data_IF_793679280748
#
_entry.id   IF_793679280748
#
_cell.length_a   1.000
_cell.length_b   1.000
_cell.length_c   1.000
_cell.angle_alpha   90.00
_cell.angle_beta   90.00
_cell.angle_gamma   90.00
#
_symmetry.space_group_name_H-M   'P 1'
#
loop_
_entity.id
_entity.type
_entity.pdbx_description
1 polymer ?
#
# COMPACT_ATOMS: atom_id res chain seq x y z
N UNK A 1 -47.97 -4.01 -77.40
CA UNK A 1 -47.19 -2.51 -76.35
C UNK A 1 -47.59 -2.15 -75.72
N UNK A 2 -47.59 -2.08 -73.98
CA UNK A 2 -48.34 -2.58 -73.08
C UNK A 2 -47.89 -0.86 -72.20
N UNK A 3 -48.76 -0.22 -71.76
CA UNK A 3 -48.06 0.51 -70.41
C UNK A 3 -49.39 0.89 -70.01
N UNK A 4 -49.51 0.76 -68.45
CA UNK A 4 -50.53 1.57 -68.01
C UNK A 4 -49.81 2.02 -66.73
N UNK A 5 -50.21 2.83 -66.32
CA UNK A 5 -49.69 3.49 -65.59
C UNK A 5 -50.53 3.89 -63.94
N UNK A 6 -50.35 3.58 -63.20
CA UNK A 6 -51.32 2.98 -61.63
C UNK A 6 -50.87 4.08 -60.80
N UNK A 7 -52.12 4.20 -59.76
CA UNK A 7 -51.73 4.69 -58.91
C UNK A 7 -50.84 5.14 -58.16
N UNK A 8 -50.75 6.19 -57.15
CA UNK A 8 -49.92 7.07 -55.96
C UNK A 8 -50.01 6.60 -54.25
N UNK A 9 -50.43 4.96 -54.31
CA UNK A 9 -50.56 4.35 -53.01
C UNK A 9 -50.13 3.67 -52.53
N UNK A 10 -48.28 3.44 -53.15
CA UNK A 10 -47.49 2.24 -52.78
C UNK A 10 -46.28 3.00 -52.55
N UNK A 11 -46.08 4.09 -51.73
CA UNK A 11 -45.07 4.32 -50.62
C UNK A 11 -44.66 4.42 -49.84
N UNK A 12 -44.95 3.89 -48.88
CA UNK A 12 -44.99 4.71 -47.56
C UNK A 12 -44.89 3.22 -46.41
N UNK A 13 -44.71 2.05 -47.08
CA UNK A 13 -44.37 1.11 -46.32
C UNK A 13 -42.90 -0.10 -46.50
N UNK A 14 -41.85 1.01 -46.74
CA UNK A 14 -40.45 0.41 -46.84
C UNK A 14 -39.29 1.49 -46.36
N UNK A 15 -39.56 1.83 -45.55
CA UNK A 15 -38.43 3.05 -44.69
C UNK A 15 -38.13 2.27 -43.04
N UNK A 16 -38.69 2.00 -42.41
CA UNK A 16 -38.66 1.52 -41.08
C UNK A 16 -38.28 0.21 -40.52
N UNK A 17 -37.90 -0.66 -41.45
CA UNK A 17 -37.09 -2.02 -40.68
C UNK A 17 -35.48 -2.01 -41.03
N UNK A 18 -35.09 -0.91 -42.05
CA UNK A 18 -33.54 -1.14 -41.68
C UNK A 18 -32.43 -0.20 -41.15
N UNK A 19 -33.20 0.64 -40.00
CA UNK A 19 -32.74 1.75 -39.29
C UNK A 19 -32.54 1.45 -37.94
N UNK A 20 -32.80 0.04 -37.11
CA UNK A 20 -33.17 -0.45 -36.12
C UNK A 20 -32.34 -1.66 -35.81
N UNK A 21 -31.66 -2.05 -36.85
CA UNK A 21 -30.52 -3.37 -36.49
C UNK A 21 -28.94 -3.08 -36.69
N UNK A 22 -28.98 -1.52 -37.10
CA UNK A 22 -27.31 -0.68 -37.14
C UNK A 22 -26.95 -0.29 -35.94
N UNK A 23 -28.26 -0.20 -34.77
CA UNK A 23 -28.44 1.17 -33.94
C UNK A 23 -27.97 -0.36 -32.47
N UNK A 24 -28.34 -1.12 -32.42
CA UNK A 24 -28.21 -1.77 -31.11
C UNK A 24 -27.15 -2.79 -31.27
N UNK A 25 -25.83 -2.58 -32.12
CA UNK A 25 -24.78 -3.64 -31.96
C UNK A 25 -23.55 -2.53 -31.38
N UNK A 26 -23.93 -0.81 -31.24
CA UNK A 26 -22.79 -0.05 -31.09
C UNK A 26 -23.19 0.26 -29.46
N UNK A 27 -23.97 0.46 -29.38
CA UNK A 27 -24.22 0.43 -27.80
C UNK A 27 -24.32 -0.40 -26.75
N UNK A 28 -23.92 -1.80 -27.10
CA UNK A 28 -23.65 -3.19 -26.47
C UNK A 28 -22.12 -2.91 -26.06
N UNK A 29 -20.79 -1.85 -26.62
CA UNK A 29 -19.88 -1.70 -27.11
C UNK A 29 -19.04 -0.84 -26.18
N UNK A 30 -20.20 0.13 -25.49
CA UNK A 30 -19.57 1.42 -24.84
C UNK A 30 -20.03 0.80 -23.76
N UNK A 31 -20.62 0.06 -22.84
CA UNK A 31 -20.27 -0.88 -21.42
C UNK A 31 -19.35 -1.31 -20.91
N UNK A 32 -18.71 -1.68 -21.67
CA UNK A 32 -17.47 -2.77 -20.87
C UNK A 32 -16.01 -1.90 -20.47
N UNK A 33 -15.98 -0.82 -20.21
CA UNK A 33 -15.43 0.00 -19.45
C UNK A 33 -15.63 0.50 -18.05
N UNK A 34 -14.99 0.26 -16.65
CA UNK A 34 -14.98 0.72 -15.51
C UNK A 34 -16.11 0.16 -14.76
N UNK A 35 -15.41 -1.25 -14.70
CA UNK A 35 -15.25 -2.08 -13.46
C UNK A 35 -13.76 -2.31 -13.55
N UNK A 36 -12.52 -1.63 -13.37
CA UNK A 36 -11.18 -1.93 -12.39
C UNK A 36 -11.50 -1.23 -11.08
N UNK A 37 -11.50 -2.55 -10.43
CA UNK A 37 -11.68 -2.33 -8.87
C UNK A 37 -10.12 -1.19 -9.15
N UNK A 38 -10.46 -0.46 -7.80
CA UNK A 38 -8.97 0.46 -7.43
C UNK A 38 -7.79 -0.39 -7.14
N UNK A 39 -7.17 -1.54 -8.38
CA UNK A 39 -6.14 -1.66 -8.07
C UNK A 39 -4.93 -0.28 -7.71
N UNK A 40 -3.93 -0.68 -6.44
CA UNK A 40 -3.63 0.01 -5.79
C UNK A 40 -2.18 0.44 -7.01
N UNK A 41 -2.21 1.62 -7.58
CA UNK A 41 -1.31 1.52 -8.78
C UNK A 41 0.04 1.51 -8.12
N UNK A 42 0.96 0.71 -8.53
CA UNK A 42 2.27 0.51 -8.17
C UNK A 42 2.71 1.58 -9.51
N UNK A 43 3.43 2.06 -8.33
CA UNK A 43 4.41 3.75 -9.33
C UNK A 43 5.70 2.89 -10.01
N UNK A 44 5.94 3.46 -11.29
CA UNK A 44 7.31 3.25 -11.80
C UNK A 44 8.17 4.01 -11.45
N UNK A 45 9.05 4.29 -10.52
CA UNK A 45 9.73 4.79 -9.76
C UNK A 45 10.82 4.18 -9.00
N UNK A 46 12.28 4.30 -9.57
CA UNK A 46 13.18 3.83 -9.07
C UNK A 46 13.71 4.58 -7.61
N UNK A 47 13.87 3.86 -6.34
CA UNK A 47 14.58 4.22 -5.19
C UNK A 47 15.78 3.63 -4.51
N UNK A 48 16.51 4.54 -4.04
CA UNK A 48 17.23 3.45 -3.64
C UNK A 48 17.17 3.39 -2.11
N UNK A 49 17.86 2.54 -1.50
CA UNK A 49 18.02 2.25 0.03
C UNK A 49 18.80 2.84 0.74
N UNK A 50 18.85 3.55 1.81
CA UNK A 50 20.68 4.42 2.59
C UNK A 50 20.19 3.96 3.82
N UNK A 51 21.28 2.93 3.91
CA UNK A 51 21.44 2.64 5.55
C UNK A 51 22.65 2.90 6.35
N UNK A 52 22.18 3.30 7.67
CA UNK A 52 23.19 3.29 8.69
C UNK A 52 23.44 2.03 9.36
N UNK A 53 24.54 1.33 9.71
CA UNK A 53 24.50 0.86 10.46
C UNK A 53 25.38 1.03 11.83
N UNK A 54 25.01 0.16 13.08
CA UNK A 54 24.79 1.44 14.33
C UNK A 54 24.68 0.67 15.44
N UNK A 55 25.33 1.51 16.67
CA UNK A 55 24.80 0.93 17.81
C UNK A 55 24.76 1.99 19.16
N UNK A 56 23.93 1.84 19.81
CA UNK A 56 23.61 2.79 20.49
C UNK A 56 24.65 3.14 21.72
N UNK A 57 25.56 2.09 22.04
CA UNK A 57 26.65 2.65 22.95
C UNK A 57 28.15 2.92 21.89
N UNK A 58 28.21 3.12 20.81
CA UNK A 58 29.13 3.32 19.66
C UNK A 58 29.00 5.22 19.89
N UNK A 59 30.31 5.93 20.59
CA UNK A 59 30.50 7.07 20.19
C UNK A 59 30.72 8.09 18.94
N UNK A 60 31.60 7.28 17.75
CA UNK A 60 31.14 7.83 16.64
C UNK A 60 30.20 7.94 15.92
N UNK A 61 29.02 6.54 16.13
CA UNK A 61 27.63 7.02 15.90
C UNK A 61 26.94 7.81 16.30
N UNK A 62 26.89 8.02 17.39
CA UNK A 62 26.26 9.69 18.34
C UNK A 62 27.11 10.88 17.94
N UNK A 63 28.42 10.54 17.19
CA UNK A 63 29.50 11.69 16.50
C UNK A 63 28.84 12.29 15.71
N UNK A 64 29.94 12.27 14.46
CA UNK A 64 30.13 12.67 13.05
C UNK A 64 29.01 11.41 12.53
N UNK A 65 28.87 10.40 12.99
CA UNK A 65 28.10 9.55 12.11
C UNK A 65 26.64 9.83 11.97
N UNK A 66 26.03 10.44 13.41
CA UNK A 66 24.95 10.71 13.63
C UNK A 66 24.95 12.33 12.03
N UNK A 67 25.53 12.90 12.86
CA UNK A 67 25.16 14.27 11.81
C UNK A 67 25.39 14.50 10.33
N UNK A 68 26.04 13.05 9.75
CA UNK A 68 26.31 12.77 8.33
C UNK A 68 24.99 11.97 7.85
N UNK A 69 24.15 11.04 8.74
CA UNK A 69 23.31 10.49 8.43
C UNK A 69 21.87 11.29 8.71
N UNK A 70 22.07 12.83 9.48
CA UNK A 70 20.80 13.55 9.64
C UNK A 70 20.87 14.42 7.68
N UNK A 71 22.24 14.60 7.48
CA UNK A 71 22.67 14.90 6.32
C UNK A 71 22.21 14.63 5.15
N UNK A 72 22.19 13.28 5.48
CA UNK A 72 21.48 12.56 4.02
C UNK A 72 20.12 12.13 3.81
N UNK A 73 19.47 12.23 5.15
CA UNK A 73 17.92 12.48 5.29
C UNK A 73 17.33 13.44 4.56
N UNK A 74 17.83 14.75 4.92
CA UNK A 74 17.77 15.95 4.09
C UNK A 74 17.66 15.91 2.42
N UNK A 75 19.16 15.27 2.76
CA UNK A 75 19.69 15.85 1.03
C UNK A 75 18.67 15.22 -0.38
N UNK A 76 17.74 13.96 0.02
CA UNK A 76 17.52 12.39 -0.68
C UNK A 76 15.79 12.26 -0.52
N UNK A 77 15.21 13.08 0.28
CA UNK A 77 13.72 13.00 0.85
C UNK A 77 13.02 12.63 -0.33
N UNK A 78 12.21 11.64 -0.44
CA UNK A 78 11.02 11.39 -0.98
C UNK A 78 12.16 10.72 -2.68
N UNK A 79 13.07 10.54 -2.74
CA UNK A 79 13.82 9.39 -3.39
C UNK A 79 14.64 8.53 -3.25
N UNK A 80 15.19 8.59 -1.62
CA UNK A 80 15.82 7.07 -0.83
C UNK A 80 14.41 6.35 0.21
N UNK A 81 14.42 5.82 0.60
CA UNK A 81 14.23 5.64 1.81
C UNK A 81 15.35 4.82 2.86
N UNK A 82 15.10 4.74 4.69
CA UNK A 82 16.37 4.96 4.95
C UNK A 82 15.98 4.09 6.16
N UNK A 83 17.01 2.95 6.46
CA UNK A 83 17.37 2.64 7.69
C UNK A 83 18.40 2.70 8.44
N UNK A 84 18.47 3.37 9.85
CA UNK A 84 19.21 3.03 10.66
C UNK A 84 19.13 1.67 11.85
N UNK A 85 19.87 1.00 11.27
CA UNK A 85 19.94 -0.77 11.34
C UNK A 85 20.88 -0.70 12.55
N UNK A 86 20.69 -0.76 13.71
CA UNK A 86 21.42 -1.60 14.70
C UNK A 86 21.78 -2.70 15.14
N UNK A 87 22.95 -3.07 14.82
CA UNK A 87 23.43 -4.44 14.55
C UNK A 87 23.30 -5.12 15.87
N UNK A 88 23.55 -3.80 17.12
CA UNK A 88 24.00 -3.67 18.64
C UNK A 88 23.42 -2.83 19.74
N UNK A 89 23.66 -3.22 20.76
CA UNK A 89 22.82 -2.35 21.66
C UNK A 89 21.29 -2.37 22.15
N UNK A 90 20.92 -1.05 22.70
CA UNK A 90 19.77 -1.43 22.99
C UNK A 90 18.45 -1.27 21.76
N UNK A 91 18.72 -0.82 20.42
CA UNK A 91 18.17 -0.80 19.54
C UNK A 91 17.99 -1.98 18.37
N UNK A 92 18.93 -2.99 19.17
CA UNK A 92 18.93 -3.97 18.18
C UNK A 92 18.11 -5.02 17.51
N UNK A 93 17.65 -5.15 17.00
CA UNK A 93 16.83 -6.04 15.97
C UNK A 93 17.52 -7.32 15.19
N UNK A 94 17.16 -8.52 14.74
CA UNK A 94 17.63 -9.10 14.17
C UNK A 94 17.64 -9.00 12.89
N UNK A 95 16.40 -8.47 12.38
CA UNK A 95 16.49 -7.79 10.81
C UNK A 95 18.01 -6.62 10.94
N UNK A 96 17.84 -5.87 11.45
CA UNK A 96 19.34 -5.26 11.17
C UNK A 96 20.69 -5.40 11.43
N UNK A 97 20.41 -6.55 11.90
CA UNK A 97 21.79 -7.40 11.89
C UNK A 97 22.38 -8.35 10.47
N UNK A 98 21.12 -8.98 10.46
CA UNK A 98 21.26 -9.63 9.17
C UNK A 98 21.12 -8.67 7.75
N UNK A 99 20.65 -7.33 7.62
CA UNK A 99 20.24 -6.63 6.58
C UNK A 99 21.72 -5.83 6.36
N UNK A 100 22.51 -5.76 7.93
CA UNK A 100 23.75 -4.97 7.64
C UNK A 100 24.96 -5.99 6.97
N UNK A 101 24.90 -7.50 7.92
CA UNK A 101 26.09 -8.39 7.53
C UNK A 101 25.88 -8.58 6.29
N UNK A 102 24.63 -8.93 5.54
CA UNK A 102 24.46 -8.93 4.27
C UNK A 102 25.03 -7.91 3.14
N UNK A 103 24.74 -6.65 4.05
CA UNK A 103 25.79 -5.52 2.55
C UNK A 103 27.27 -6.10 3.25
N UNK A 104 28.10 -6.70 4.18
CA UNK A 104 29.39 -6.95 4.10
C UNK A 104 29.68 -5.57 5.35
N UNK A 105 28.66 -5.47 6.07
CA UNK A 105 29.14 -4.48 7.31
C UNK A 105 29.66 -5.34 8.64
N UNK A 106 30.82 -5.02 8.91
CA UNK A 106 31.62 -5.14 9.58
C UNK A 106 32.33 -4.68 10.73
N UNK A 107 31.70 -2.86 10.57
CA UNK A 107 32.60 -1.91 12.11
C UNK A 107 30.67 -0.78 11.78
N UNK A 108 31.24 -0.38 12.38
CA UNK A 108 30.33 1.30 12.73
C UNK A 108 31.05 2.40 13.27
N UNK A 109 30.75 3.67 12.91
CA UNK A 109 29.35 4.03 11.88
C UNK A 109 29.48 3.36 10.54
N UNK A 110 28.90 2.35 9.96
CA UNK A 110 29.29 2.48 8.33
C UNK A 110 27.97 2.54 7.65
N UNK A 111 27.71 3.00 6.17
CA UNK A 111 26.53 3.33 5.84
C UNK A 111 26.62 3.00 4.14
N UNK A 112 25.73 2.31 3.86
CA UNK A 112 25.32 2.11 2.46
C UNK A 112 24.37 2.63 1.95
N UNK A 113 24.88 2.72 0.20
CA UNK A 113 23.73 3.20 -0.58
C UNK A 113 23.51 1.95 -1.10
N UNK A 114 22.15 1.13 -1.09
CA UNK A 114 21.58 0.43 -1.18
C UNK A 114 22.22 -1.26 -0.96
N UNK A 115 23.25 -1.58 -1.16
CA UNK A 115 24.55 -2.75 -0.83
C UNK A 115 25.80 -2.64 -0.92
N UNK A 116 26.08 -1.08 -1.64
CA UNK A 116 27.67 -0.94 -1.69
C UNK A 116 27.80 0.21 -0.61
N UNK A 117 28.96 0.30 -0.16
CA UNK A 117 29.11 1.05 1.40
C UNK A 117 29.80 2.37 0.73
N UNK A 118 29.32 2.98 1.58
CA UNK A 118 30.24 4.48 1.28
C UNK A 118 31.50 4.98 1.79
N UNK A 119 32.57 5.43 1.44
CA UNK A 119 33.65 5.10 1.78
C UNK A 119 33.74 6.99 2.56
N UNK A 120 33.03 6.96 3.48
CA UNK A 120 32.93 7.75 4.54
C UNK A 120 33.82 7.90 5.81
N UNK A 121 34.42 8.81 5.48
CA UNK A 121 35.29 9.03 6.98
C UNK A 121 34.93 10.78 7.82
N UNK A 122 35.56 10.94 8.81
CA UNK A 122 34.95 12.36 9.13
C UNK A 122 35.87 13.61 8.44
N UNK A 123 36.82 13.58 7.62
CA UNK A 123 37.54 13.98 6.87
C UNK A 123 37.08 14.44 5.56
N UNK A 124 36.11 13.15 5.30
CA UNK A 124 35.68 13.86 3.39
C UNK A 124 33.87 14.12 3.59
N UNK A 125 33.51 13.88 4.98
CA UNK A 125 32.08 13.41 4.87
C UNK A 125 31.31 14.59 3.91
N UNK A 126 31.93 16.02 3.43
CA UNK A 126 30.76 17.26 3.08
C UNK A 126 30.96 16.34 1.35
N UNK A 127 31.64 16.07 1.24
CA UNK A 127 32.19 15.28 -0.38
C UNK A 127 31.32 14.04 -0.67
N UNK A 128 31.70 13.09 0.62
CA UNK A 128 30.62 12.16 0.46
C UNK A 128 29.29 12.33 0.50
N UNK A 129 28.39 13.17 0.64
CA UNK A 129 27.03 14.03 1.10
C UNK A 129 26.90 14.21 -0.28
N UNK A 130 27.43 14.92 -1.10
CA UNK A 130 27.52 15.23 -2.76
C UNK A 130 27.22 14.26 -3.65
N UNK A 131 28.41 12.94 -4.00
CA UNK A 131 28.54 12.11 -4.43
C UNK A 131 27.34 11.13 -4.11
N UNK A 132 27.11 11.15 -2.76
CA UNK A 132 25.32 9.82 -2.21
C UNK A 132 24.31 10.21 -3.41
N UNK A 133 24.40 12.08 -2.79
CA UNK A 133 23.04 12.78 -3.52
C UNK A 133 23.24 12.59 -4.95
N UNK A 134 24.06 12.88 -5.56
CA UNK A 134 24.15 12.61 -7.26
C UNK A 134 23.81 11.15 -7.53
N UNK A 135 24.49 10.00 -6.66
CA UNK A 135 23.70 8.91 -6.86
C UNK A 135 22.84 8.63 -6.68
N UNK A 136 22.40 9.25 -5.99
CA UNK A 136 20.43 8.72 -5.14
C UNK A 136 20.07 9.62 -6.43
N UNK A 137 20.17 10.86 -7.14
CA UNK A 137 19.70 11.41 -8.04
C UNK A 137 19.65 10.90 -9.23
N UNK A 138 20.99 9.97 -10.00
CA UNK A 138 20.89 9.56 -10.85
C UNK A 138 20.00 8.52 -11.11
N UNK A 139 19.77 7.57 -9.86
CA UNK A 139 19.32 5.85 -9.73
C UNK A 139 17.35 6.41 -9.83
N UNK A 140 17.57 7.41 -9.31
CA UNK A 140 15.93 8.02 -8.85
C UNK A 140 15.33 8.39 -10.63
N UNK A 141 16.43 8.25 -11.43
CA UNK A 141 16.21 9.10 -13.00
C UNK A 141 16.06 7.87 -14.24
N UNK A 142 16.28 6.45 -13.33
CA UNK A 142 16.25 5.53 -13.71
C UNK A 142 14.69 4.38 -14.11
N UNK A 143 14.46 3.89 -15.34
CA UNK A 143 13.18 3.03 -15.25
C UNK A 143 13.22 1.53 -14.48
N UNK A 144 12.66 1.51 -12.74
CA UNK A 144 12.68 0.09 -12.14
C UNK A 144 12.49 -0.67 -12.82
N UNK A 145 13.09 -2.21 -12.67
CA UNK A 145 12.69 -3.42 -12.81
C UNK A 145 11.76 -3.86 -12.37
N UNK A 146 11.71 -4.03 -11.18
CA UNK A 146 10.20 -3.68 -10.71
C UNK A 146 10.04 -2.68 -9.28
N UNK A 147 8.68 -2.73 -9.11
CA UNK A 147 8.62 -1.25 -7.70
C UNK A 147 7.11 -2.57 -6.94
N UNK A 148 7.27 -2.24 -5.93
CA UNK A 148 5.61 -2.63 -4.66
C UNK A 148 5.26 -1.50 -4.32
N UNK A 149 3.58 -1.48 -3.95
CA UNK A 149 3.02 -0.50 -3.68
C UNK A 149 1.92 -1.48 -2.92
N UNK A 150 1.44 -0.34 -1.78
CA UNK A 150 0.52 -0.99 -0.63
C UNK A 150 -0.16 0.61 0.42
N UNK A 151 -0.95 0.16 0.97
CA UNK A 151 -1.77 0.88 1.93
C UNK A 151 -1.82 0.28 3.13
N UNK A 152 -1.14 0.04 4.12
CA UNK A 152 -1.00 -0.50 5.48
C UNK A 152 -2.24 -0.08 6.09
N UNK A 153 -3.13 -1.02 6.76
CA UNK A 153 -4.21 -1.22 7.68
C UNK A 153 -3.89 -1.46 8.89
N UNK A 154 -4.09 -0.71 9.93
CA UNK A 154 -4.05 -1.52 11.51
C UNK A 154 -5.37 -1.54 11.66
N UNK A 155 -6.00 -2.76 12.00
CA UNK A 155 -6.87 -3.54 12.45
C UNK A 155 -6.22 -4.67 13.37
N UNK A 156 -7.00 -4.78 14.53
CA UNK A 156 -7.46 -6.02 15.21
C UNK A 156 -6.02 -6.31 16.36
N UNK A 157 -5.21 -5.32 16.53
CA UNK A 157 -3.97 -5.07 17.24
C UNK A 157 -2.79 -5.39 16.00
N UNK A 158 -3.10 -5.51 14.61
CA UNK A 158 -1.71 -5.79 14.15
C UNK A 158 -1.94 -4.56 12.94
N UNK A 159 -0.43 -4.45 12.45
CA UNK A 159 -0.52 -3.62 11.05
C UNK A 159 -0.74 -4.65 9.72
N UNK A 160 -1.76 -4.87 9.03
CA UNK A 160 -1.86 -5.54 7.92
C UNK A 160 -1.54 -4.74 6.41
N UNK A 161 -0.92 -5.65 5.60
CA UNK A 161 -0.07 -4.90 4.14
C UNK A 161 -0.65 -5.95 3.27
N UNK A 162 -1.37 -5.52 2.29
CA UNK A 162 -1.88 -6.75 1.17
C UNK A 162 -0.45 -5.67 0.18
N UNK A 163 0.21 -5.99 -0.27
CA UNK A 163 1.21 -5.48 -1.05
C UNK A 163 1.18 -5.74 -2.54
N UNK A 164 1.14 -4.76 -3.47
CA UNK A 164 1.42 -5.31 -4.91
C UNK A 164 2.74 -5.25 -5.84
N UNK A 165 3.33 -6.17 -6.49
CA UNK A 165 4.40 -5.79 -7.12
C UNK A 165 4.30 -5.77 -8.06
N UNK A 166 4.71 -4.74 -8.75
CA UNK A 166 4.72 -4.89 -10.50
C UNK A 166 6.61 -4.90 -10.98
N UNK A 167 6.38 -6.05 -12.19
CA UNK A 167 7.50 -5.97 -12.88
C UNK A 167 7.32 -4.93 -14.11
N UNK A 168 8.53 -3.89 -14.21
CA UNK A 168 7.91 -2.91 -15.45
C UNK A 168 9.35 -3.80 -16.87
N UNK A 169 9.99 -3.88 -16.18
CA UNK A 169 10.79 -4.38 -17.40
C UNK A 169 10.91 -6.37 -17.08
N UNK A 170 11.70 -7.20 -17.95
CA UNK A 170 11.80 -8.53 -18.16
C UNK A 170 12.76 -8.76 -17.09
N UNK A 171 12.41 -9.50 -16.61
CA UNK A 171 13.93 -10.05 -15.54
C UNK A 171 14.16 -11.75 -15.15
N UNK A 172 15.24 -11.74 -14.97
CA UNK A 172 15.59 -13.57 -14.71
C UNK A 172 16.08 -13.69 -12.93
N UNK A 173 15.49 -14.39 -12.41
CA UNK A 173 16.24 -15.07 -10.71
C UNK A 173 15.20 -15.01 -9.83
N UNK A 174 15.75 -15.36 -8.55
CA UNK A 174 14.49 -15.51 -7.06
C UNK A 174 14.56 -14.39 -6.73
N UNK A 175 13.00 -13.80 -6.62
CA UNK A 175 13.15 -12.56 -6.48
C UNK A 175 11.97 -12.37 -4.90
N UNK A 176 12.07 -11.89 -3.68
CA UNK A 176 11.84 -11.66 -2.61
C UNK A 176 11.16 -10.40 -2.48
N UNK A 177 9.85 -10.23 -1.71
CA UNK A 177 8.95 -9.00 -1.13
C UNK A 177 9.17 -9.24 0.54
N UNK A 178 10.56 -8.00 0.70
CA UNK A 178 10.11 -7.98 2.98
C UNK A 178 9.77 -6.83 2.63
N UNK A 179 8.43 -6.75 3.91
CA UNK A 179 7.86 -5.44 4.47
C UNK A 179 8.62 -5.37 5.37
N UNK A 180 8.73 -3.95 5.84
CA UNK A 180 9.67 -4.11 6.79
C UNK A 180 8.59 -2.89 8.07
N UNK A 181 8.80 -3.13 9.32
CA UNK A 181 8.63 -1.84 10.29
C UNK A 181 10.14 -1.11 10.48
N UNK A 182 9.54 0.42 10.04
CA UNK A 182 10.50 1.63 10.44
C UNK A 182 9.92 2.28 11.79
N UNK A 183 10.53 2.50 12.57
CA UNK A 183 10.16 4.16 13.32
C UNK A 183 11.20 5.27 13.36
N UNK A 184 10.38 6.28 13.20
CA UNK A 184 10.76 7.31 13.27
C UNK A 184 10.79 7.83 15.03
N UNK A 185 11.47 8.90 15.00
CA UNK A 185 11.49 9.55 16.73
C UNK A 185 11.42 8.90 17.46
N UNK A 186 12.30 8.02 17.70
CA UNK A 186 12.11 6.83 18.71
C UNK A 186 13.40 7.71 20.13
N UNK A 187 13.12 7.82 21.36
CA UNK A 187 13.43 8.39 21.76
C UNK A 187 14.19 7.45 22.84
N UNK A 188 15.85 7.58 23.00
CA UNK A 188 16.70 6.78 23.32
C UNK A 188 17.59 6.85 23.84
N UNK A 189 19.11 6.27 24.64
CA UNK A 189 20.02 6.62 24.73
C UNK A 189 20.64 6.70 23.46
N UNK A 190 21.96 7.52 23.21
CA UNK A 190 22.73 6.94 22.28
C UNK A 190 24.44 7.53 22.99
N UNK A 191 25.07 6.84 22.99
CA UNK A 191 26.36 7.70 23.52
C UNK A 191 27.49 8.47 22.11
N UNK A 192 27.11 9.86 22.92
CA UNK A 192 27.57 10.82 22.40
C UNK A 192 26.19 11.93 22.08
N UNK A 193 25.33 11.25 22.54
CA UNK A 193 23.77 12.34 22.40
C UNK A 193 23.32 12.61 23.41
N UNK A 194 23.36 11.25 24.53
CA UNK A 194 23.00 11.52 26.09
C UNK A 194 21.45 10.39 25.84
N UNK A 195 20.52 10.56 26.81
CA UNK A 195 20.01 9.34 27.17
C UNK A 195 18.72 9.97 26.37
N UNK A 196 18.27 10.87 26.10
CA UNK A 196 17.41 11.52 25.42
C UNK A 196 17.62 11.50 23.81
N UNK A 197 18.43 11.01 23.43
CA UNK A 197 18.65 11.51 21.40
C UNK A 197 17.36 11.02 20.98
N UNK A 198 17.03 11.43 19.99
CA UNK A 198 15.92 11.02 18.99
C UNK A 198 16.09 10.81 17.67
N UNK A 199 16.02 9.15 17.34
CA UNK A 199 16.94 8.30 16.99
C UNK A 199 15.98 8.14 15.61
N UNK A 200 16.59 8.40 14.45
CA UNK A 200 15.98 9.11 13.49
C UNK A 200 15.56 7.33 12.69
N UNK A 201 14.41 6.85 12.05
CA UNK A 201 14.29 5.97 10.92
C UNK A 201 14.86 4.58 11.68
N UNK A 202 14.55 4.32 12.69
CA UNK A 202 15.20 2.80 13.48
C UNK A 202 14.50 1.31 12.47
N UNK A 203 15.31 0.42 12.21
CA UNK A 203 14.73 -0.19 11.61
C UNK A 203 14.07 -1.61 12.74
N UNK A 204 12.63 -1.46 12.90
CA UNK A 204 12.27 -2.50 13.73
C UNK A 204 11.77 -3.58 13.39
N UNK A 205 11.91 -4.41 12.77
CA UNK A 205 11.16 -5.64 12.37
C UNK A 205 10.83 -5.74 10.83
N UNK A 206 10.84 -6.97 10.19
CA UNK A 206 10.25 -7.70 9.30
C UNK A 206 9.05 -7.96 9.67
N UNK A 207 8.08 -8.35 8.51
CA UNK A 207 6.80 -8.88 8.40
C UNK A 207 7.12 -10.33 8.35
N UNK A 208 7.71 -10.70 7.53
CA UNK A 208 7.85 -12.48 7.82
C UNK A 208 8.48 -12.68 8.86
N UNK A 209 8.93 -14.08 8.68
CA UNK A 209 9.79 -14.91 9.87
C UNK A 209 11.32 -14.33 9.67
N UNK A 210 11.56 -14.30 8.41
CA UNK A 210 12.50 -14.36 8.01
C UNK A 210 13.17 -12.56 7.55
N UNK A 211 14.44 -12.32 8.00
CA UNK A 211 14.36 -10.92 7.40
C UNK A 211 14.64 -10.56 5.88
N UNK A 212 14.00 -11.22 4.96
CA UNK A 212 14.10 -11.27 3.56
C UNK A 212 12.58 -11.60 2.83
N UNK A 213 11.82 -11.56 3.28
CA UNK A 213 10.53 -11.81 3.13
C UNK A 213 10.04 -12.97 2.32
N UNK A 214 8.73 -12.37 1.54
CA UNK A 214 8.73 -13.53 1.15
C UNK A 214 8.80 -14.24 -0.64
N UNK A 215 9.40 -15.22 -0.93
CA UNK A 215 9.67 -15.64 -2.68
C UNK A 215 8.07 -14.91 -3.12
N UNK A 216 8.12 -14.18 -4.53
CA UNK A 216 7.34 -13.43 -5.45
C UNK A 216 7.60 -14.00 -6.29
N UNK A 217 8.70 -14.88 -6.84
CA UNK A 217 8.93 -15.03 -8.65
C UNK A 217 10.40 -15.98 -8.31
N UNK A 218 10.76 -16.79 -9.02
CA UNK A 218 11.77 -17.64 -9.14
C UNK A 218 11.89 -17.88 -11.14
N UNK A 219 12.83 -17.79 -11.52
CA UNK A 219 12.82 -17.82 -12.72
C UNK A 219 12.67 -16.81 -13.85
N UNK A 220 12.57 -16.78 -15.25
CA UNK A 220 11.47 -15.88 -16.17
C UNK A 220 10.82 -14.74 -15.83
N UNK A 221 10.72 -13.45 -15.22
CA UNK A 221 9.48 -12.92 -15.33
C UNK A 221 9.29 -12.02 -16.46
N UNK A 222 8.03 -11.74 -16.86
CA UNK A 222 8.00 -10.98 -17.94
C UNK A 222 7.56 -9.50 -17.47
N UNK A 223 7.65 -9.04 -18.30
CA UNK A 223 7.41 -7.05 -18.27
C UNK A 223 5.61 -7.07 -18.24
N UNK A 224 5.19 -6.16 -17.09
CA UNK A 224 3.85 -6.20 -16.83
C UNK A 224 3.56 -7.35 -15.93
N UNK A 225 4.05 -8.43 -15.78
CA UNK A 225 3.68 -9.19 -14.70
C UNK A 225 3.40 -8.53 -13.35
N UNK A 226 2.38 -8.74 -12.58
CA UNK A 226 1.98 -8.51 -10.93
C UNK A 226 1.91 -9.59 -10.13
N UNK A 227 2.17 -9.74 -9.01
CA UNK A 227 2.02 -10.60 -7.51
C UNK A 227 1.73 -9.88 -6.67
N UNK A 228 0.75 -10.72 -6.00
CA UNK A 228 0.46 -9.61 -4.82
C UNK A 228 0.32 -11.10 -3.12
N UNK A 229 0.71 -9.97 -2.10
CA UNK A 229 1.58 -10.96 -1.05
C UNK A 229 0.64 -10.04 -0.10
N UNK A 230 0.82 -10.80 1.28
CA UNK A 230 -0.64 -10.52 2.30
C UNK A 230 0.69 -10.36 3.48
N UNK A 231 0.90 -9.45 4.22
CA UNK A 231 1.77 -9.53 5.41
C UNK A 231 1.13 -9.23 6.57
N UNK A 232 1.01 -9.67 7.86
CA UNK A 232 0.57 -9.22 9.03
C UNK A 232 1.67 -9.02 10.09
N UNK A 233 1.93 -7.96 11.36
CA UNK A 233 3.08 -7.66 12.09
C UNK A 233 1.64 -7.09 13.20
N UNK A 234 1.67 -8.00 14.00
CA UNK A 234 1.48 -7.61 15.77
C UNK A 234 2.14 -6.06 16.16
N UNK A 235 1.34 -5.29 16.68
CA UNK A 235 1.93 -4.08 17.06
C UNK A 235 0.77 -3.25 17.97
N UNK A 236 1.68 -2.79 18.90
CA UNK A 236 0.92 -1.72 19.87
C UNK A 236 0.07 -0.82 19.11
N UNK A 237 -0.54 0.21 19.47
CA UNK A 237 -1.30 1.34 18.55
C UNK A 237 -0.18 1.91 18.26
N UNK A 238 -0.66 2.16 16.58
CA UNK A 238 0.79 2.85 15.54
C UNK A 238 0.62 3.85 15.64
N UNK A 239 -0.60 4.55 16.25
CA UNK A 239 -1.12 6.35 16.68
C UNK A 239 -0.08 6.66 17.83
N UNK A 240 0.43 5.95 18.60
CA UNK A 240 1.48 6.37 19.72
C UNK A 240 2.96 6.73 18.77
N UNK A 241 3.33 6.20 17.86
CA UNK A 241 4.70 5.74 17.10
C UNK A 241 4.47 6.75 16.01
N UNK A 242 5.62 7.14 14.93
CA UNK A 242 5.96 7.13 13.78
C UNK A 242 6.22 6.31 13.24
N UNK A 243 5.55 5.67 13.04
CA UNK A 243 6.01 4.54 11.92
C UNK A 243 6.06 5.08 10.20
N UNK A 244 6.69 4.36 9.93
CA UNK A 244 6.91 4.21 8.48
C UNK A 244 6.72 2.83 7.86
N UNK A 245 6.34 2.34 7.20
CA UNK A 245 6.17 0.86 6.22
C UNK A 245 6.81 0.89 5.17
N UNK A 246 8.16 -0.11 4.73
CA UNK A 246 8.63 0.12 3.87
C UNK A 246 8.78 -1.66 2.92
N UNK A 247 8.62 -1.13 1.77
CA UNK A 247 8.79 -2.67 0.86
C UNK A 247 10.00 -2.74 -0.33
N UNK A 248 10.40 -3.45 0.23
CA UNK A 248 12.14 -4.09 -0.37
C UNK A 248 11.82 -5.16 -1.09
N UNK A 249 12.42 -4.78 -2.58
CA UNK A 249 12.32 -6.39 -3.21
C UNK A 249 13.68 -6.38 -3.37
N UNK A 250 13.84 -8.24 -2.85
CA UNK A 250 15.60 -8.00 -3.31
C UNK A 250 15.59 -9.55 -4.04
N UNK A 251 17.09 -9.59 -4.77
CA UNK A 251 16.83 -10.61 -5.76
C UNK A 251 17.80 -11.12 -5.36
N UNK A 252 17.87 -12.66 -4.97
CA UNK A 252 18.97 -13.38 -4.75
C UNK A 252 19.73 -13.99 -5.69
N UNK A 253 20.69 -14.13 -5.10
CA UNK A 253 21.95 -14.78 -5.92
C UNK A 253 22.68 -15.09 -4.75
N UNK A 254 22.60 -16.85 -5.04
CA UNK A 254 23.35 -17.74 -4.01
C UNK A 254 23.09 -17.55 -2.27
N UNK A 255 23.60 -16.76 -1.25
CA UNK A 255 23.48 -16.65 -0.42
C UNK A 255 23.20 -14.81 0.21
N UNK A 256 23.31 -14.09 -1.13
CA UNK A 256 23.44 -12.83 -0.63
C UNK A 256 22.14 -11.89 -1.45
N UNK A 257 21.21 -11.10 -0.84
CA UNK A 257 20.15 -10.36 -1.31
C UNK A 257 20.45 -9.29 -1.64
N UNK A 258 20.86 -8.97 -3.27
CA UNK A 258 20.79 -7.78 -3.57
C UNK A 258 19.83 -6.47 -3.66
N UNK A 259 19.45 -5.12 -3.90
CA UNK A 259 18.35 -4.68 -3.79
C UNK A 259 17.76 -4.55 -5.21
N UNK A 260 16.66 -4.04 -5.46
CA UNK A 260 16.16 -4.06 -7.01
C UNK A 260 15.37 -2.89 -6.91
N UNK A 261 14.80 -2.52 -5.54
CA UNK A 261 13.97 -1.46 -5.52
C UNK A 261 12.95 -1.24 -3.93
N UNK A 262 12.84 -0.27 -3.78
CA UNK A 262 12.38 0.57 -2.19
C UNK A 262 11.41 1.28 -2.62
N UNK A 263 10.33 1.05 -1.71
CA UNK A 263 9.38 1.94 -1.49
C UNK A 263 8.69 2.05 -0.01
N UNK A 264 7.96 2.99 0.33
CA UNK A 264 7.65 2.82 1.51
C UNK A 264 6.60 4.40 1.77
N UNK A 265 5.83 4.28 2.74
CA UNK A 265 4.67 5.09 3.33
C UNK A 265 4.48 4.97 4.93
N UNK A 266 4.17 6.50 5.17
CA UNK A 266 3.87 6.20 6.58
C UNK A 266 2.36 6.91 6.87
N UNK A 267 1.42 6.65 5.51
CA UNK A 267 0.21 6.91 5.54
C UNK A 267 -0.65 5.67 6.05
N UNK A 268 -1.29 5.34 6.57
CA UNK A 268 -2.56 4.35 7.29
C UNK A 268 -3.62 4.48 6.41
N UNK A 269 -4.21 3.64 6.20
CA UNK A 269 -5.65 3.27 5.83
C UNK A 269 -6.50 3.15 6.36
N UNK A 270 -7.57 3.59 6.08
CA UNK A 270 -9.01 3.34 7.51
C UNK A 270 -9.38 1.65 7.39
N UNK A 271 -9.09 0.83 8.68
CA UNK A 271 -9.50 -0.38 8.78
C UNK A 271 -11.28 -0.56 8.21
N UNK A 272 -11.75 0.72 8.11
CA UNK A 272 -13.46 0.66 7.72
C UNK A 272 -12.90 0.29 6.15
N UNK A 273 -11.74 0.20 5.56
CA UNK A 273 -12.12 0.31 3.89
C UNK A 273 -11.96 -1.47 3.72
N UNK A 274 -10.98 -1.49 4.79
CA UNK A 274 -10.83 -3.52 4.67
C UNK A 274 -10.33 -4.07 6.27
N UNK A 275 -11.81 -4.58 6.44
CA UNK A 275 -11.58 -5.44 7.38
C UNK A 275 -13.45 -6.05 7.25
N UNK A 276 -12.78 -7.54 7.14
CA UNK A 276 -14.14 -8.60 7.70
C UNK A 276 -15.09 -9.68 7.05
N UNK A 277 -14.87 -9.43 5.73
CA UNK A 277 -15.81 -10.66 4.86
C UNK A 277 -15.22 -10.89 3.78
N UNK A 278 -14.94 -11.77 3.62
CA UNK A 278 -14.13 -12.92 2.37
C UNK A 278 -15.07 -13.11 1.64
N UNK A 279 -16.23 -12.95 2.06
CA UNK A 279 -17.62 -12.84 0.90
C UNK A 279 -18.25 -11.66 0.60
N UNK A 280 -17.22 -10.52 1.10
CA UNK A 280 -17.66 -9.45 0.39
C UNK A 280 -16.78 -8.62 -0.79
N UNK A 281 -16.67 -8.29 -1.84
CA UNK A 281 -16.36 -7.62 -3.05
C UNK A 281 -17.04 -6.15 -2.78
N UNK A 282 -17.39 -5.90 -2.57
CA UNK A 282 -18.28 -4.14 -2.17
C UNK A 282 -18.73 -3.76 -0.98
N UNK A 283 -18.33 -2.54 -0.79
CA UNK A 283 -19.36 -2.29 0.31
C UNK A 283 -18.98 -0.80 0.70
N UNK A 284 -19.85 0.30 0.16
CA UNK A 284 -19.98 1.48 -0.32
C UNK A 284 -21.10 1.97 0.41
N UNK A 285 -20.80 3.38 0.42
CA UNK A 285 -22.34 4.16 0.51
C UNK A 285 -22.41 6.12 -0.18
N UNK A 286 -22.92 5.45 -0.71
CA UNK A 286 -23.14 7.12 -1.56
C UNK A 286 -24.20 7.50 -1.90
N UNK A 287 -24.30 8.96 -1.94
CA UNK A 287 -22.97 9.60 -1.37
C UNK A 287 -22.71 9.20 -0.14
N UNK A 288 -21.94 9.46 0.37
CA UNK A 288 -20.86 9.50 2.35
C UNK A 288 -20.55 10.98 2.21
N UNK A 289 -21.48 12.01 1.82
CA UNK A 289 -22.19 13.32 2.10
C UNK A 289 -23.91 13.39 1.49
N UNK A 290 -24.34 13.05 2.56
CA UNK A 290 -25.79 13.06 2.00
C UNK A 290 -26.85 14.33 2.61
N UNK A 291 -27.30 15.29 1.80
CA UNK A 291 -28.37 16.29 2.07
C UNK A 291 -29.18 15.32 2.11
N UNK A 292 -29.67 14.49 3.61
CA UNK A 292 -30.61 13.77 3.97
C UNK A 292 -30.78 12.37 2.95
N UNK A 293 -30.06 11.92 2.34
CA UNK A 293 -30.74 10.61 1.24
C UNK A 293 -29.37 9.99 1.18
N UNK A 294 -28.77 8.98 1.18
CA UNK A 294 -27.70 8.03 0.43
C UNK A 294 -28.26 6.77 0.69
N UNK A 295 -27.22 5.62 -0.58
CA UNK A 295 -27.60 4.42 -0.68
C UNK A 295 -26.22 3.83 -0.28
N UNK A 296 -26.56 2.48 0.37
CA UNK A 296 -25.74 1.61 0.66
C UNK A 296 -25.65 0.92 -0.37
N UNK A 297 -24.73 0.64 -0.88
CA UNK A 297 -24.41 -0.67 -2.14
C UNK A 297 -23.45 -1.68 -1.35
N UNK A 298 -23.93 -3.04 -1.18
CA UNK A 298 -23.00 -4.31 -1.59
C UNK A 298 -22.93 -5.13 -2.55
N UNK A 299 -22.04 -5.42 -2.34
CA UNK A 299 -21.73 -6.87 -3.69
C UNK A 299 -21.04 -7.63 -2.34
N UNK A 300 -21.77 -9.32 -2.33
CA UNK A 300 -21.56 -10.34 -2.10
C UNK A 300 -20.82 -11.26 -2.83
N UNK A 301 -19.57 -12.07 -2.62
CA UNK A 301 -19.63 -13.27 -3.40
C UNK A 301 -19.75 -14.43 -2.93
N UNK A 302 -20.26 -14.23 -1.53
CA UNK A 302 -21.37 -15.72 -1.50
C UNK A 302 -22.39 -15.41 -0.44
N UNK A 303 -23.20 -16.40 -0.74
CA UNK A 303 -24.53 -16.22 0.09
C UNK A 303 -24.04 -16.05 1.97
N UNK A 304 -24.70 -15.03 2.68
CA UNK A 304 -24.73 -15.15 4.24
C UNK A 304 -26.15 -15.85 4.55
N UNK A 305 -26.43 -16.44 5.42
CA UNK A 305 -27.53 -17.01 5.77
C UNK A 305 -28.30 -16.26 7.54
N UNK A 306 -27.08 -15.35 8.07
CA UNK A 306 -27.28 -14.38 8.69
C UNK A 306 -26.40 -12.99 8.62
N UNK A 307 -27.24 -11.67 7.96
CA UNK A 307 -26.42 -10.98 8.03
C UNK A 307 -27.45 -9.59 8.41
N UNK A 308 -26.80 -8.33 9.13
CA UNK A 308 -27.74 -7.58 9.69
C UNK A 308 -26.60 -6.12 8.84
N UNK A 309 -27.62 -5.24 8.63
CA UNK A 309 -27.13 -4.03 7.64
C UNK A 309 -27.73 -3.21 9.09
N UNK A 310 -27.02 -1.92 9.31
CA UNK A 310 -26.89 -0.48 10.91
C UNK A 310 -26.22 0.41 10.60
N UNK A 311 -27.41 1.19 10.68
CA UNK A 311 -26.49 2.96 10.44
C UNK A 311 -26.49 3.38 11.84
N UNK A 312 -25.59 3.30 12.57
CA UNK A 312 -24.69 3.62 14.20
C UNK A 312 -24.25 5.15 14.47
N UNK A 313 -24.36 5.71 15.39
CA UNK A 313 -23.67 6.84 15.90
C UNK A 313 -22.20 6.29 16.03
N UNK A 314 -21.83 7.68 17.00
CA UNK A 314 -20.29 7.67 16.88
C UNK A 314 -20.41 6.75 18.54
N UNK A 315 -21.33 6.70 19.57
CA UNK A 315 -21.17 5.49 20.18
C UNK A 315 -21.44 4.07 20.07
N UNK A 316 -21.75 4.19 18.76
CA UNK A 316 -22.02 2.55 18.54
C UNK A 316 -23.39 1.85 18.66
N UNK A 317 -24.23 3.54 19.12
CA UNK A 317 -25.42 2.74 19.07
C UNK A 317 -26.54 2.70 17.69
N UNK A 318 -27.15 1.36 17.71
CA UNK A 318 -27.95 1.55 16.73
C UNK A 318 -28.92 2.82 16.26
N UNK A 319 -29.36 3.23 15.40
CA UNK A 319 -29.98 4.28 14.98
C UNK A 319 -30.68 3.81 14.01
N UNK A 320 -30.33 3.39 12.99
CA UNK A 320 -31.34 2.39 12.71
C UNK A 320 -30.80 0.96 11.66
N UNK A 321 -32.18 0.23 11.52
CA UNK A 321 -31.49 -1.31 11.02
C UNK A 321 -32.32 -1.35 9.69
N UNK A 322 -31.73 -1.61 8.69
CA UNK A 322 -31.78 -1.41 7.03
C UNK A 322 -32.22 -2.91 6.62
N UNK A 323 -31.58 -3.88 7.34
CA UNK A 323 -31.35 -5.04 7.07
C UNK A 323 -31.59 -6.08 8.15
N UNK A 324 -32.07 -7.28 8.04
CA UNK A 324 -31.73 -8.28 9.23
C UNK A 324 -31.92 -9.39 8.08
N UNK A 325 -31.16 -10.96 7.78
CA UNK A 325 -31.70 -12.03 7.27
C UNK A 325 -30.83 -12.49 6.50
N UNK A 326 -30.87 -13.32 5.22
CA UNK A 326 -30.19 -13.89 4.30
C UNK A 326 -29.97 -13.02 3.58
N UNK A 327 -28.38 -12.97 2.79
CA UNK A 327 -28.12 -12.06 2.45
C UNK A 327 -27.32 -12.88 1.24
N UNK A 328 -28.37 -13.04 -0.12
CA UNK A 328 -27.47 -13.61 -1.55
C UNK A 328 -26.21 -13.31 -1.87
N UNK A 329 -25.53 -13.99 -2.61
CA UNK A 329 -24.64 -13.40 -3.82
C UNK A 329 -24.75 -12.36 -4.24
N UNK A 330 -24.51 -11.77 -4.89
CA UNK A 330 -24.68 -10.57 -5.72
C UNK A 330 -24.65 -9.11 -5.11
N UNK A 331 -25.24 -8.40 -6.33
CA UNK A 331 -25.59 -6.86 -6.15
C UNK A 331 -26.59 -6.70 -4.94
N UNK A 332 -26.50 -6.12 -3.89
CA UNK A 332 -27.44 -5.32 -2.91
C UNK A 332 -27.83 -4.11 -2.73
N UNK A 333 -28.64 -3.39 -2.89
CA UNK A 333 -28.75 -1.66 -2.43
C UNK A 333 -29.88 -1.51 -1.32
N UNK A 334 -29.43 -0.50 -0.43
CA UNK A 334 -30.36 -0.42 0.66
C UNK A 334 -30.16 1.39 0.67
N UNK A 335 -31.61 2.33 0.97
CA UNK A 335 -31.58 3.46 0.66
C UNK A 335 -31.77 3.87 2.38
N UNK A 336 -31.27 5.17 2.80
CA UNK A 336 -31.33 5.14 3.88
C UNK A 336 -32.02 6.90 3.59
N UNK A 337 -32.85 7.06 3.81
CA UNK A 337 -34.00 8.35 4.00
C UNK A 337 -33.65 8.90 5.50
N UNK A 338 -32.49 9.78 5.72
CA UNK A 338 -32.52 10.02 7.27
C UNK A 338 -33.38 11.12 7.59
N UNK A 339 -34.27 10.91 8.33
CA UNK A 339 -34.57 11.55 9.46
C UNK A 339 -33.65 12.31 10.44
N UNK A 340 -32.44 11.44 10.35
CA UNK A 340 -31.36 11.79 11.79
C UNK A 340 -30.77 13.03 11.45
N UNK A 341 -30.22 13.54 12.83
CA UNK A 341 -29.86 14.41 13.08
C UNK A 341 -28.50 14.86 11.79
N UNK A 342 -27.89 16.14 11.91
CA UNK A 342 -26.72 16.46 11.12
C UNK A 342 -25.65 16.17 11.87
N UNK A 343 -24.98 14.90 11.22
CA UNK A 343 -24.08 14.55 12.21
C UNK A 343 -22.93 13.55 11.61
N UNK A 344 -21.95 12.74 11.74
CA UNK A 344 -21.13 11.55 11.78
C UNK A 344 -21.54 10.44 11.91
N UNK A 345 -22.32 9.45 11.09
CA UNK A 345 -22.77 7.77 11.60
C UNK A 345 -21.80 7.18 10.99
N UNK A 346 -21.57 6.00 10.96
CA UNK A 346 -21.27 4.85 10.23
C UNK A 346 -22.35 3.40 9.58
N UNK A 347 -22.42 3.30 8.72
CA UNK A 347 -23.05 1.79 8.10
C UNK A 347 -22.08 0.60 8.63
N UNK A 348 -22.92 0.21 9.12
CA UNK A 348 -22.60 -1.54 9.70
C UNK A 348 -22.91 -2.92 8.48
N UNK A 349 -22.25 -3.41 8.31
CA UNK A 349 -22.62 -5.14 7.77
C UNK A 349 -22.02 -6.00 8.25
N UNK A 350 -22.70 -6.72 9.15
CA UNK A 350 -22.37 -7.75 10.17
C UNK A 350 -22.58 -9.26 9.34
N UNK A 351 -21.76 -10.28 8.63
CA UNK A 351 -22.66 -11.17 7.89
C UNK A 351 -20.99 -12.11 8.06
N UNK A 352 -21.60 -13.81 8.44
CA UNK A 352 -20.36 -14.88 8.29
C UNK A 352 -19.15 -14.86 9.76
N UNK A 353 -20.04 -13.98 10.58
CA UNK A 353 -19.20 -13.75 11.79
C UNK A 353 -18.27 -12.59 11.24
N UNK A 354 -18.19 -11.85 10.36
CA UNK A 354 -17.24 -11.05 10.53
C UNK A 354 -18.07 -9.60 10.20
N UNK A 355 -17.46 -8.41 10.11
CA UNK A 355 -18.10 -7.05 10.35
C UNK A 355 -17.59 -6.28 9.44
N UNK A 356 -18.29 -5.29 8.69
CA UNK A 356 -17.26 -4.58 7.82
C UNK A 356 -18.22 -3.04 8.16
N UNK A 357 -18.20 -1.95 8.31
CA UNK A 357 -18.31 -0.47 8.57
C UNK A 357 -17.66 0.58 7.29
N UNK A 358 -18.95 1.51 7.10
CA UNK A 358 -18.65 2.87 6.47
C UNK A 358 -18.79 3.93 6.89
N UNK A 359 -18.56 5.12 6.47
CA UNK A 359 -18.26 6.61 7.00
C UNK A 359 -19.96 7.37 5.99
N UNK A 360 -20.22 7.60 7.01
CA UNK A 360 -21.85 8.43 5.98
C UNK A 360 -21.65 10.16 6.92
N UNK A 361 -22.37 11.03 6.37
CA UNK A 361 -22.17 12.29 7.02
C UNK A 361 -23.38 12.85 6.49
N UNK A 362 -24.39 13.38 7.35
CA UNK A 362 -25.56 13.54 6.85
C UNK A 362 -25.68 15.24 7.09
N UNK A 363 -25.91 16.22 6.63
CA UNK A 363 -25.97 17.76 6.24
C UNK A 363 -27.41 18.49 5.88
#
# INVERSE_FOLDING_TARGET
>A
MIQPHLSLRTLLNFQNHHLMKRSMFTILLAFLFILQGAAQQVEQVQRSLLTKRAASWCPPCGGWGWAFFDSLLDDNAGKAVFFDAHYSGNLQTTVSDDLTVNFGGLYQPEFFLNENKIAVLPGNAAAMRNDVKNLVDSTYATVPVANTGFVPVYADGAINVEATVRFFQAAGGEFYLGIYLVEDHVIGFQQGQGNDADHRKILRACFSSDSWGELIASGNVSAGTEFTKQFSLPTGNPSEHDYEIAGVIWRKEGGKYHLVNVWSTTEFGDPTATAGLTALRQFEVQPNLAAGRTTVCIDMIESAADAAIDLIDLNGRVVQALFNGGLAAGHHSFTINSEAEKGLYFVRLRAGGAEAVRKVIFQ
#
